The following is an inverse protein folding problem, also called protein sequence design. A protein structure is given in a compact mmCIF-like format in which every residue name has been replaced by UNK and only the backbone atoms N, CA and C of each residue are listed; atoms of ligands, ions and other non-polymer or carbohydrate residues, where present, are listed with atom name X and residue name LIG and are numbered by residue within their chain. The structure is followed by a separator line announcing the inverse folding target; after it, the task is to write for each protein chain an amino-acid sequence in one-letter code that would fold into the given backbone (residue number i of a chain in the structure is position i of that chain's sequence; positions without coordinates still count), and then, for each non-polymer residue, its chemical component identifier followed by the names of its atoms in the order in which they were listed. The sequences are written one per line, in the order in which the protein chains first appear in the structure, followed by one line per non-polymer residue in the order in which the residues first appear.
data_IF_471164228000
#
_entry.id   IF_471164228000
#
_cell.length_a   1.000
_cell.length_b   1.000
_cell.length_c   1.000
_cell.angle_alpha   90.00
_cell.angle_beta   90.00
_cell.angle_gamma   90.00
#
_symmetry.space_group_name_H-M   'P 1'
#
loop_
_entity.id
_entity.type
_entity.pdbx_description
1 polymer ?
#
# COMPACT_ATOMS: atom_id res chain seq x y z
N UNK A 1 24.29 -1.31 -16.73
CA UNK A 1 23.41 -2.00 -16.27
C UNK A 1 22.25 -1.11 -15.56
N UNK A 2 21.50 -1.16 -16.42
CA UNK A 2 20.32 -0.42 -16.53
C UNK A 2 19.17 -1.37 -15.51
N UNK A 3 19.12 -0.82 -13.91
CA UNK A 3 17.93 -1.23 -13.47
C UNK A 3 18.69 -0.83 -11.86
N UNK A 4 19.57 -0.11 -11.92
CA UNK A 4 19.64 0.39 -10.35
C UNK A 4 18.08 1.48 -9.72
N UNK A 5 17.88 0.99 -8.85
CA UNK A 5 16.32 1.47 -8.15
C UNK A 5 17.19 2.52 -7.21
N UNK A 6 16.63 3.41 -7.02
CA UNK A 6 16.79 4.96 -6.82
C UNK A 6 16.81 5.20 -4.96
N UNK A 7 16.02 3.72 -4.40
CA UNK A 7 15.64 3.44 -3.10
C UNK A 7 16.17 2.29 -2.43
N UNK A 8 16.37 2.37 -1.53
CA UNK A 8 16.70 0.70 -0.55
C UNK A 8 15.26 0.08 -0.71
N UNK A 9 15.00 -0.86 -0.91
CA UNK A 9 13.88 -1.59 -0.66
C UNK A 9 14.33 -2.03 0.72
N UNK A 10 12.81 -1.90 1.18
CA UNK A 10 12.60 -2.74 2.67
C UNK A 10 11.95 -3.86 2.77
N UNK A 11 12.83 -5.49 2.83
CA UNK A 11 11.46 -6.43 3.03
C UNK A 11 10.41 -6.54 4.11
N UNK A 12 9.34 -6.91 3.79
CA UNK A 12 8.35 -7.26 4.72
C UNK A 12 8.64 -8.87 4.89
N UNK A 13 8.76 -9.11 6.42
CA UNK A 13 8.17 -10.45 6.47
C UNK A 13 7.51 -11.21 6.81
N UNK A 14 7.40 -12.49 6.49
CA UNK A 14 5.35 -12.99 6.80
C UNK A 14 4.35 -12.77 6.01
N UNK A 15 4.80 -12.20 4.77
CA UNK A 15 3.34 -11.72 4.09
C UNK A 15 3.79 -12.89 2.73
N UNK A 16 2.55 -13.55 2.70
CA UNK A 16 2.11 -15.02 1.78
C UNK A 16 1.92 -14.01 0.50
N UNK A 17 2.02 -14.71 -0.40
CA UNK A 17 1.50 -14.62 -2.45
C UNK A 17 0.68 -14.19 -2.18
N UNK A 18 -0.67 -14.87 -1.83
CA UNK A 18 -1.92 -14.17 -1.72
C UNK A 18 -2.21 -12.98 -1.52
N UNK A 19 -1.88 -12.66 0.19
CA UNK A 19 -1.45 -11.26 0.72
C UNK A 19 -0.99 -10.26 0.09
N UNK A 20 -0.14 -10.47 -0.75
CA UNK A 20 0.75 -9.58 -1.97
C UNK A 20 -0.24 -9.43 -2.63
N UNK A 21 -0.94 -10.05 -3.51
CA UNK A 21 -1.39 -9.72 -4.93
C UNK A 21 -2.81 -8.91 -4.93
N UNK A 22 -3.60 -9.49 -3.34
CA UNK A 22 -4.80 -8.92 -2.93
C UNK A 22 -4.60 -7.54 -2.22
N UNK A 23 -3.30 -7.14 -1.80
CA UNK A 23 -2.77 -5.67 -1.46
C UNK A 23 -2.61 -4.74 -2.76
N UNK A 24 -2.00 -5.57 -3.95
CA UNK A 24 -2.10 -4.90 -5.07
C UNK A 24 -2.91 -4.73 -5.59
N UNK A 25 -3.96 -5.37 -5.59
CA UNK A 25 -5.34 -5.17 -6.32
C UNK A 25 -6.11 -3.92 -5.50
N UNK A 26 -5.74 -3.90 -4.63
CA UNK A 26 -6.65 -2.81 -3.23
C UNK A 26 -5.93 -1.24 -3.32
N UNK A 27 -4.43 -1.41 -3.98
CA UNK A 27 -3.84 -0.20 -3.81
C UNK A 27 -4.02 0.38 -5.29
N UNK A 28 -4.04 -0.74 -6.41
CA UNK A 28 -4.72 -0.14 -8.01
C UNK A 28 -6.39 0.10 -7.55
N UNK A 29 -6.87 -0.04 -6.79
CA UNK A 29 -8.23 0.14 -7.00
C UNK A 29 -8.68 1.25 -6.62
N UNK A 30 -7.28 1.95 -5.51
CA UNK A 30 -7.57 3.18 -4.39
C UNK A 30 -6.91 3.95 -5.31
N UNK A 31 -6.38 4.22 -6.38
CA UNK A 31 -5.57 4.68 -7.44
C UNK A 31 -4.27 4.74 -7.06
N UNK A 32 -3.70 4.13 -6.34
CA UNK A 32 -2.62 4.09 -5.95
C UNK A 32 -1.36 2.68 -6.03
N UNK A 33 -0.40 2.71 -5.47
CA UNK A 33 0.31 1.71 -5.49
C UNK A 33 0.69 1.03 -3.85
N UNK A 34 1.44 0.31 -3.98
CA UNK A 34 2.02 -0.79 -2.64
C UNK A 34 2.98 0.57 -1.89
N UNK A 35 3.68 0.94 -2.37
CA UNK A 35 4.72 1.54 -1.67
C UNK A 35 4.30 2.76 -1.22
N UNK A 36 3.73 3.42 -1.47
CA UNK A 36 2.74 4.96 -1.57
C UNK A 36 1.76 4.59 -0.31
N UNK A 37 0.88 3.70 -0.48
CA UNK A 37 -0.07 2.93 0.51
C UNK A 37 0.88 2.45 2.25
N UNK A 38 2.15 1.80 1.60
CA UNK A 38 2.85 1.28 3.03
C UNK A 38 3.70 2.49 3.64
N UNK A 39 3.64 3.35 3.00
CA UNK A 39 4.98 4.63 3.34
C UNK A 39 3.82 5.89 4.42
N UNK A 40 2.46 6.01 3.65
CA UNK A 40 1.60 7.11 4.37
C UNK A 40 0.73 6.12 5.67
N UNK A 41 0.72 4.69 5.54
CA UNK A 41 0.71 3.64 6.78
C UNK A 41 1.44 4.41 7.93
N UNK A 42 2.99 3.92 7.58
CA UNK A 42 4.05 3.95 8.14
C UNK A 42 4.25 5.23 9.20
N UNK A 43 4.27 6.51 8.62
CA UNK A 43 4.02 7.64 8.78
C UNK A 43 2.25 8.31 9.43
N UNK A 44 1.36 7.65 8.98
CA UNK A 44 0.48 7.79 10.49
C UNK A 44 0.94 6.82 10.99
N UNK A 45 0.93 5.53 11.30
CA UNK A 45 1.59 4.70 12.89
C UNK A 45 2.49 5.22 13.41
N UNK A 46 3.64 6.05 13.01
CA UNK A 46 4.70 6.59 13.71
C UNK A 46 4.23 7.95 14.39
N UNK A 47 3.39 8.62 13.87
CA UNK A 47 2.35 10.21 14.20
C UNK A 47 3.18 11.24 13.99
N UNK A 48 3.76 10.95 12.69
CA UNK A 48 4.02 12.02 11.56
C UNK A 48 2.71 13.56 11.67
N UNK A 49 3.59 14.97 11.61
CA UNK A 49 3.01 15.47 11.59
C UNK A 49 2.14 15.85 9.91
N UNK A 50 1.05 15.60 9.79
CA UNK A 50 -0.06 15.78 8.62
C UNK A 50 0.05 14.71 7.93
N UNK A 51 0.85 13.63 8.54
CA UNK A 51 0.00 11.79 7.82
C UNK A 51 -1.33 11.75 8.80
N UNK A 52 -1.87 10.85 7.29
CA UNK A 52 -3.29 10.41 7.28
C UNK A 52 -3.57 9.06 7.29
N UNK A 53 -4.55 8.12 8.14
CA UNK A 53 -4.64 7.07 7.61
C UNK A 53 -5.00 6.72 6.50
N UNK A 54 -4.75 5.96 5.06
CA UNK A 54 -4.41 5.90 3.69
C UNK A 54 -6.05 5.32 3.85
N UNK A 55 -6.62 5.58 2.70
CA UNK A 55 -8.44 5.28 3.27
C UNK A 55 -8.54 4.04 2.27
N UNK A 56 -9.09 2.87 2.74
CA UNK A 56 -9.26 1.37 2.60
C UNK A 56 -10.52 1.67 1.42
N UNK A 57 -9.81 0.99 -0.02
CA UNK A 57 -11.15 0.87 -1.21
C UNK A 57 -12.21 0.81 -0.91
N UNK A 58 -13.21 0.87 -1.36
CA UNK A 58 -14.76 0.14 -1.00
C UNK A 58 -14.55 -1.16 -2.03
N UNK A 59 -15.34 -2.40 -0.89
CA UNK A 59 -15.29 -3.63 -1.66
C UNK A 59 -16.30 -3.42 -3.07
N UNK A 60 -15.81 -4.43 -3.79
CA UNK A 60 -16.73 -4.60 -4.94
C UNK A 60 -18.71 -4.64 -4.48
N UNK A 61 -18.39 -5.46 -2.97
CA UNK A 61 -20.53 -5.41 -2.86
C UNK A 61 -20.91 -4.25 -2.62
N UNK A 62 -19.73 -3.04 -2.01
CA UNK A 62 -20.68 -1.79 -1.46
C UNK A 62 -20.68 -1.12 -2.71
N UNK A 63 -20.58 -1.24 -3.87
CA UNK A 63 -20.62 -0.27 -5.14
C UNK A 63 -21.87 -0.48 -5.61
N UNK A 64 -22.83 -1.71 -5.38
CA UNK A 64 -24.18 -2.05 -6.00
C UNK A 64 -24.98 -1.79 -4.85
N UNK A 65 -25.55 -1.09 -3.73
CA UNK A 65 -26.32 -0.86 -3.00
C UNK A 65 -26.80 0.48 -2.69
#
# INVERSE_FOLDING_TARGET
MANQHKEKLRGIRGVDEALWTDFDHAAKAAGSDRSKVTRELWEWFVGRPGAELPERPASSEEKAA
#
